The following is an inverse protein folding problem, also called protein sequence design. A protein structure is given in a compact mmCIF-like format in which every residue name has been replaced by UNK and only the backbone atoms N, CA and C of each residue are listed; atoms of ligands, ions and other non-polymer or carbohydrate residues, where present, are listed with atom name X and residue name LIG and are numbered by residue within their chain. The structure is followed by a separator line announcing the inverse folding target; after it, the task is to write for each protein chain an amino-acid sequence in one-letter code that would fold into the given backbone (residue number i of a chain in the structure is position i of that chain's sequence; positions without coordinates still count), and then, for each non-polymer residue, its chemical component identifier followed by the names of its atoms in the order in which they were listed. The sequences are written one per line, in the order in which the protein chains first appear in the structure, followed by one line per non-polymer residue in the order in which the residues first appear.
data_IF_967734839147
#
_entry.id   IF_967734839147
#
_cell.length_a   1.000
_cell.length_b   1.000
_cell.length_c   1.000
_cell.angle_alpha   90.00
_cell.angle_beta   90.00
_cell.angle_gamma   90.00
#
_symmetry.space_group_name_H-M   'P 1'
#
loop_
_entity.id
_entity.type
_entity.pdbx_description
1 polymer ?
#
# COMPACT_ATOMS: atom_id res chain seq x y z
N UNK A 1 10.55 4.46 6.35
CA UNK A 1 9.91 4.82 4.84
C UNK A 1 9.84 3.46 3.79
N UNK A 2 10.72 2.92 4.09
CA UNK A 2 10.39 1.57 2.98
C UNK A 2 8.85 1.10 3.19
N UNK A 3 8.00 0.79 3.69
CA UNK A 3 6.70 0.14 4.05
C UNK A 3 5.58 1.44 3.26
N UNK A 4 5.88 2.79 3.60
CA UNK A 4 5.06 3.58 2.27
C UNK A 4 5.33 3.58 1.11
N UNK A 5 6.75 3.69 0.94
CA UNK A 5 7.19 3.64 -0.18
C UNK A 5 6.56 2.79 -1.24
N UNK A 6 7.23 1.23 -0.79
CA UNK A 6 6.56 -0.18 -1.15
C UNK A 6 4.93 -0.09 -1.48
N UNK A 7 4.27 -0.06 -0.27
CA UNK A 7 2.94 0.41 -0.20
C UNK A 7 2.06 1.14 -1.26
N UNK A 8 2.89 2.47 -1.52
CA UNK A 8 2.30 3.41 -2.60
C UNK A 8 2.55 3.05 -3.87
N UNK A 9 4.30 2.22 -4.36
CA UNK A 9 4.31 1.88 -5.47
C UNK A 9 3.02 0.50 -5.81
N UNK A 10 3.40 -0.27 -4.79
CA UNK A 10 1.87 -1.44 -5.20
C UNK A 10 0.86 -0.76 -5.31
N UNK A 11 0.17 0.11 -4.57
CA UNK A 11 -1.39 0.36 -4.49
C UNK A 11 -1.97 1.05 -5.37
N UNK A 12 -0.53 2.25 -5.64
CA UNK A 12 -1.24 3.08 -7.20
C UNK A 12 -0.72 2.34 -8.21
N UNK A 13 -0.22 1.41 -8.50
CA UNK A 13 0.48 1.01 -9.68
C UNK A 13 -0.47 -0.26 -9.77
N UNK A 14 -1.23 -1.01 -8.94
CA UNK A 14 -2.53 -1.88 -9.13
C UNK A 14 -3.42 -1.23 -9.54
N UNK A 15 -4.04 -0.08 -9.39
CA UNK A 15 -5.07 0.49 -9.42
C UNK A 15 -5.17 1.16 -11.29
N UNK A 16 -4.05 1.69 -11.41
CA UNK A 16 -3.50 2.07 -12.91
C UNK A 16 -3.50 1.02 -13.91
N UNK A 17 -2.97 -0.35 -13.41
CA UNK A 17 -3.37 -1.13 -14.09
C UNK A 17 -4.68 -2.06 -14.51
N UNK A 18 -5.72 -1.62 -13.18
CA UNK A 18 -6.49 -2.37 -13.12
C UNK A 18 -7.38 -1.40 -14.28
N UNK A 19 -7.18 0.45 -13.92
CA UNK A 19 -8.33 1.04 -14.91
C UNK A 19 -7.84 1.01 -16.69
N UNK A 20 -6.46 0.70 -16.61
CA UNK A 20 -5.71 0.66 -18.44
C UNK A 20 -6.25 -0.48 -18.96
N UNK A 21 -6.22 -1.84 -18.00
CA UNK A 21 -6.60 -3.20 -18.48
C UNK A 21 -7.69 -3.79 -18.72
N UNK A 22 -8.73 -3.36 -17.56
CA UNK A 22 -10.06 -4.04 -16.90
C UNK A 22 -9.42 -4.88 -16.35
N UNK A 23 -8.96 -5.26 -16.21
CA UNK A 23 -8.59 -7.16 -15.21
C UNK A 23 -8.96 -6.90 -13.67
N UNK A 24 -10.11 -7.33 -13.54
CA UNK A 24 -10.59 -6.84 -12.26
C UNK A 24 -9.66 -8.08 -11.28
N UNK A 25 -8.95 -8.87 -11.55
CA UNK A 25 -8.28 -9.59 -10.58
C UNK A 25 -7.13 -8.66 -10.02
N UNK A 26 -6.54 -7.78 -10.73
CA UNK A 26 -5.63 -7.31 -10.40
C UNK A 26 -6.29 -6.07 -8.95
N UNK A 27 -7.58 -6.37 -9.01
CA UNK A 27 -8.21 -5.49 -8.14
C UNK A 27 -7.61 -6.08 -6.35
N UNK A 28 -7.52 -7.62 -6.60
CA UNK A 28 -6.74 -8.67 -5.15
C UNK A 28 -5.84 -7.98 -4.93
N UNK A 29 -4.80 -7.13 -5.66
CA UNK A 29 -3.01 -6.59 -5.16
C UNK A 29 -3.34 -5.63 -4.46
N UNK A 30 -4.28 -4.62 -5.12
CA UNK A 30 -4.26 -3.22 -4.36
C UNK A 30 -4.54 -3.72 -2.72
N UNK A 31 -5.15 -4.75 -1.82
CA UNK A 31 -5.07 -4.78 -0.40
C UNK A 31 -4.17 -4.99 -0.17
N UNK A 32 -2.95 -5.46 -0.79
CA UNK A 32 -1.93 -5.26 -0.27
C UNK A 32 -0.57 -4.45 0.14
N UNK A 33 -0.95 -3.36 -0.81
CA UNK A 33 -0.50 -2.33 -1.05
C UNK A 33 -0.70 -1.20 0.42
N UNK A 34 -2.65 -1.51 0.42
CA UNK A 34 -3.14 -0.97 1.52
C UNK A 34 -2.30 -1.25 3.09
N UNK A 35 -2.05 -2.70 3.12
CA UNK A 35 -1.71 -2.90 3.89
C UNK A 35 -0.49 -2.74 4.15
N UNK A 36 0.53 -2.42 3.77
CA UNK A 36 1.75 -1.82 4.08
C UNK A 36 1.68 -0.58 4.63
N UNK A 37 0.88 0.40 3.77
CA UNK A 37 0.68 1.48 4.37
C UNK A 37 0.20 1.75 5.37
N UNK A 38 -0.97 0.85 6.07
CA UNK A 38 -1.60 0.69 7.42
C UNK A 38 -0.52 0.16 8.26
N UNK A 39 0.54 -0.58 8.25
CA UNK A 39 1.21 -1.13 8.73
C UNK A 39 2.40 0.38 8.46
N UNK A 40 2.86 0.57 8.00
CA UNK A 40 3.83 1.82 7.66
C UNK A 40 3.39 2.75 9.09
N UNK A 41 2.33 3.15 9.01
CA UNK A 41 1.52 3.72 9.89
C UNK A 41 1.57 3.32 11.42
N UNK A 42 1.40 2.19 11.82
CA UNK A 42 1.20 1.53 12.93
C UNK A 42 2.75 1.78 13.37
N UNK A 43 4.11 1.10 12.67
CA UNK A 43 5.34 1.49 12.93
C UNK A 43 5.52 2.84 13.09
N UNK A 44 5.04 3.77 12.78
CA UNK A 44 5.59 5.55 12.49
C UNK A 44 5.01 5.57 13.93
N UNK A 45 3.66 5.46 14.55
CA UNK A 45 3.10 5.63 16.11
C UNK A 45 3.91 4.83 16.91
N UNK A 46 4.00 3.87 16.78
CA UNK A 46 4.43 2.78 17.78
C UNK A 46 6.04 3.84 17.78
N UNK A 47 7.24 3.96 17.22
CA UNK A 47 8.18 4.92 17.41
C UNK A 47 7.93 6.28 17.90
N UNK A 48 6.56 6.85 17.49
CA UNK A 48 6.39 7.72 18.59
C UNK A 48 6.02 7.95 19.52
N UNK A 49 5.13 6.93 20.11
CA UNK A 49 4.76 6.46 21.43
C UNK A 49 6.15 6.43 22.41
N UNK A 50 7.02 5.56 21.64
CA UNK A 50 8.53 4.97 22.53
C UNK A 50 9.00 6.48 22.64
N UNK A 51 9.12 8.10 22.26
CA UNK A 51 9.63 9.08 22.43
C UNK A 51 8.50 9.82 23.86
#
# INVERSE_FOLDING_TARGET
GWLFAGGTVIFCGSLYLLALSGTRWLGAITPIGGLMLLAGWGALGWAGWQR
#
